data_IF_133599141405
#
_entry.id   IF_133599141405
#
_cell.length_a   1.000
_cell.length_b   1.000
_cell.length_c   1.000
_cell.angle_alpha   90.00
_cell.angle_beta   90.00
_cell.angle_gamma   90.00
#
_symmetry.space_group_name_H-M   'P 1'
#
loop_
_entity.id
_entity.type
_entity.pdbx_description
1 polymer ?
#
# COMPACT_ATOMS: atom_id res chain seq x y z
N UNK A 1 20.58 -0.42 -14.92
CA UNK A 1 19.53 0.57 -14.34
C UNK A 1 18.63 -0.37 -13.07
N UNK A 2 18.09 -1.26 -13.70
CA UNK A 2 17.37 -2.54 -13.16
C UNK A 2 17.99 -3.56 -13.35
N UNK A 3 19.05 -3.62 -12.05
CA UNK A 3 20.07 -4.85 -12.13
C UNK A 3 19.57 -5.29 -10.91
N UNK A 4 20.59 -6.11 -10.40
CA UNK A 4 20.21 -7.00 -9.45
C UNK A 4 20.61 -6.27 -7.95
N UNK A 5 21.24 -5.19 -7.98
CA UNK A 5 21.51 -4.32 -6.45
C UNK A 5 20.59 -3.55 -6.32
N UNK A 6 20.02 -3.32 -7.51
CA UNK A 6 18.66 -2.13 -7.70
C UNK A 6 17.90 -3.40 -7.58
N UNK A 7 17.14 -4.42 -7.75
CA UNK A 7 16.34 -4.95 -7.24
C UNK A 7 16.43 -5.55 -5.48
N UNK A 8 17.99 -5.94 -5.37
CA UNK A 8 17.80 -6.01 -3.93
C UNK A 8 17.83 -4.72 -2.70
N UNK A 9 18.12 -3.68 -3.21
CA UNK A 9 17.85 -2.38 -2.78
C UNK A 9 16.31 -2.34 -2.85
N UNK A 10 15.39 -2.25 -3.59
CA UNK A 10 14.24 -2.21 -4.05
C UNK A 10 13.27 -3.16 -2.80
N UNK A 11 13.74 -4.25 -2.97
CA UNK A 11 13.23 -5.16 -1.77
C UNK A 11 13.51 -5.43 -0.50
N UNK A 12 14.67 -4.62 0.25
CA UNK A 12 15.11 -3.77 1.05
C UNK A 12 14.03 -2.69 1.54
N UNK A 13 14.06 -1.74 1.14
CA UNK A 13 13.08 -0.35 1.09
C UNK A 13 11.71 -1.22 0.84
N UNK A 14 10.98 -1.73 0.13
CA UNK A 14 9.56 -2.26 0.38
C UNK A 14 9.32 -2.99 1.65
N UNK A 15 10.17 -3.86 1.84
CA UNK A 15 9.66 -4.25 3.31
C UNK A 15 10.11 -3.52 4.03
N UNK A 16 10.90 -2.45 4.44
CA UNK A 16 10.86 -1.26 5.60
C UNK A 16 9.65 -0.71 5.35
N UNK A 17 9.01 -0.79 3.73
CA UNK A 17 7.56 0.21 3.77
C UNK A 17 6.79 -0.79 4.27
N UNK A 18 6.13 -1.67 3.91
CA UNK A 18 5.89 -3.18 4.55
C UNK A 18 5.33 -2.52 6.41
N UNK A 19 6.83 -2.68 7.27
CA UNK A 19 6.99 -2.95 8.50
C UNK A 19 5.99 -1.46 9.07
N UNK A 20 6.58 -0.30 8.30
CA UNK A 20 5.87 0.78 8.47
C UNK A 20 4.24 0.59 8.50
N UNK A 21 3.72 0.40 7.56
CA UNK A 21 1.94 0.17 7.53
C UNK A 21 1.90 -0.81 8.59
N UNK A 22 2.29 -1.77 8.51
CA UNK A 22 1.56 -2.72 9.75
C UNK A 22 2.24 -1.96 11.37
N UNK A 23 2.65 -1.28 11.25
CA UNK A 23 2.84 0.02 12.77
C UNK A 23 1.44 0.77 12.63
N UNK A 24 1.72 1.09 11.81
CA UNK A 24 0.23 2.62 11.41
C UNK A 24 -0.93 2.05 11.47
N UNK A 25 -1.62 1.00 10.88
CA UNK A 25 -2.66 0.09 11.12
C UNK A 25 -2.72 0.09 12.55
N UNK A 26 -2.14 0.22 13.87
CA UNK A 26 -2.60 0.23 15.11
C UNK A 26 -2.77 1.39 15.40
N UNK A 27 -2.35 2.74 14.97
CA UNK A 27 -2.59 3.84 15.06
C UNK A 27 -3.88 4.62 14.57
N UNK A 28 -3.85 3.69 13.24
CA UNK A 28 -5.50 4.28 12.43
C UNK A 28 -6.33 4.14 13.61
N UNK A 29 -6.58 2.92 14.52
CA UNK A 29 -8.03 2.32 15.62
C UNK A 29 -7.66 3.80 16.80
N UNK A 30 -6.93 4.47 16.79
CA UNK A 30 -6.50 5.72 17.92
C UNK A 30 -7.47 6.82 16.88
N UNK A 31 -7.63 7.40 15.66
CA UNK A 31 -8.11 7.82 15.23
C UNK A 31 -9.77 8.09 15.31
N UNK A 32 -10.23 9.57 15.59
CA UNK A 32 -11.74 9.68 15.36
C UNK A 32 -12.18 8.82 13.82
N UNK A 33 -13.69 8.60 14.82
CA UNK A 33 -14.47 7.71 14.02
C UNK A 33 -14.49 7.69 12.27
N UNK A 34 -14.36 9.34 11.99
CA UNK A 34 -14.87 9.84 10.56
C UNK A 34 -13.61 9.62 10.05
N UNK A 35 -12.44 9.88 10.57
CA UNK A 35 -11.24 9.73 10.04
C UNK A 35 -10.55 8.80 9.73
N UNK A 36 -10.75 7.94 10.43
CA UNK A 36 -10.70 6.25 10.18
C UNK A 36 -10.53 5.71 8.50
N UNK A 37 -12.09 5.98 8.09
CA UNK A 37 -12.13 5.37 7.00
C UNK A 37 -11.22 5.90 5.58
N UNK A 38 -11.07 7.57 5.11
CA UNK A 38 -9.86 7.89 4.39
C UNK A 38 -8.83 7.47 4.76
N UNK A 39 -8.51 7.39 5.95
CA UNK A 39 -6.66 6.47 6.38
C UNK A 39 -6.52 5.59 6.21
N UNK A 40 -7.52 4.21 6.30
CA UNK A 40 -7.57 3.23 6.02
C UNK A 40 -7.57 2.66 4.68
N UNK A 41 -8.18 3.21 3.77
CA UNK A 41 -8.01 3.33 2.09
C UNK A 41 -6.93 3.64 1.55
N UNK A 42 -6.20 4.90 2.24
CA UNK A 42 -5.25 5.52 1.99
C UNK A 42 -4.43 4.08 1.85
N UNK A 43 -4.16 3.51 3.36
CA UNK A 43 -3.18 2.88 3.78
C UNK A 43 -3.19 1.48 2.48
N UNK A 44 -3.95 1.14 2.50
CA UNK A 44 -4.89 0.15 1.89
C UNK A 44 -4.36 0.41 0.33
N UNK A 45 -4.59 1.36 -0.17
CA UNK A 45 -4.34 1.59 -1.71
C UNK A 45 -2.47 1.79 -1.99
N UNK A 46 -1.98 2.93 -1.08
CA UNK A 46 -0.37 2.59 -0.97
C UNK A 46 0.19 1.57 -0.59
N UNK A 47 -0.03 0.64 0.06
CA UNK A 47 0.37 -0.85 0.19
C UNK A 47 0.38 -1.28 -1.01
N UNK A 48 -0.92 -1.60 -2.27
CA UNK A 48 -0.92 -2.08 -2.78
C UNK A 48 -0.20 -1.52 -4.23
N UNK A 49 0.69 -0.05 -4.22
CA UNK A 49 2.04 0.22 -5.32
C UNK A 49 2.59 -0.71 -5.30
N UNK A 50 3.11 -1.20 -3.62
CA UNK A 50 3.99 -1.42 -3.39
C UNK A 50 4.16 -3.02 -4.05
N UNK A 51 2.86 -4.15 -4.06
CA UNK A 51 2.95 -5.26 -4.94
C UNK A 51 2.74 -5.13 -6.58
N UNK A 52 2.66 -3.65 -6.94
CA UNK A 52 2.58 -3.70 -8.67
C UNK A 52 3.81 -3.03 -8.58
N UNK A 53 4.94 -2.39 -8.17
CA UNK A 53 6.29 -2.68 -8.52
C UNK A 53 6.95 -3.74 -8.15
N UNK A 54 6.48 -4.41 -7.15
CA UNK A 54 7.43 -5.87 -7.52
C UNK A 54 7.17 -6.84 -8.53
N UNK A 55 5.55 -6.87 -9.10
CA UNK A 55 5.07 -7.60 -10.07
C UNK A 55 5.55 -6.72 -11.22
N UNK A 56 6.09 -5.33 -11.40
CA UNK A 56 6.73 -4.99 -12.49
C UNK A 56 8.02 -4.94 -12.97
N UNK A 57 8.87 -6.14 -12.09
CA UNK A 57 9.70 -6.64 -11.68
C UNK A 57 11.06 -5.50 -11.26
N UNK A 58 10.54 -4.69 -10.33
CA UNK A 58 11.10 -3.30 -9.82
C UNK A 58 11.63 -2.20 -11.04
N UNK A 59 11.08 -2.26 -12.16
CA UNK A 59 11.08 -1.30 -13.28
C UNK A 59 10.40 0.12 -12.55
N UNK A 60 10.93 0.85 -12.20
CA UNK A 60 9.79 2.10 -12.07
C UNK A 60 10.39 3.15 -12.59
N UNK A 61 11.37 3.10 -13.88
CA UNK A 61 11.69 4.08 -14.67
C UNK A 61 11.28 4.04 -15.94
N UNK A 62 10.98 3.09 -16.30
CA UNK A 62 10.44 2.51 -17.79
C UNK A 62 8.63 2.75 -17.89
N UNK A 63 7.96 2.35 -16.63
CA UNK A 63 6.90 1.95 -16.03
C UNK A 63 6.36 2.54 -14.62
N UNK A 64 5.31 3.27 -14.91
CA UNK A 64 4.97 3.91 -13.53
C UNK A 64 3.89 3.05 -13.08
N UNK A 65 4.39 2.07 -10.99
CA UNK A 65 3.79 1.25 -11.00
C UNK A 65 2.16 2.28 -10.47
N UNK A 66 0.91 2.13 -11.17
CA UNK A 66 -0.63 2.61 -10.21
C UNK A 66 -1.22 1.56 -10.37
N UNK A 67 -2.11 1.10 -8.81
CA UNK A 67 -3.16 0.40 -8.58
C UNK A 67 -3.94 0.44 -10.00
N UNK A 68 -4.76 -0.55 -11.20
CA UNK A 68 -5.59 -0.20 -11.51
C UNK A 68 -6.77 0.12 -11.35
N UNK A 69 -7.88 0.77 -12.06
CA UNK A 69 -9.06 1.18 -11.64
C UNK A 69 -10.27 -0.06 -10.80
N UNK A 70 -9.62 -1.39 -11.27
CA UNK A 70 -11.03 -2.36 -10.72
C UNK A 70 -10.61 -2.91 -9.43
N UNK A 71 -9.33 -3.08 -8.65
CA UNK A 71 -9.04 -3.26 -7.45
C UNK A 71 -8.65 -2.07 -6.65
N UNK A 72 -9.38 -0.71 -7.47
CA UNK A 72 -9.07 0.32 -6.50
C UNK A 72 -10.75 0.61 -5.89
N UNK A 73 -11.64 -0.20 -6.98
CA UNK A 73 -13.02 0.18 -6.24
C UNK A 73 -13.17 -1.34 -5.14
N UNK A 74 -12.59 -2.28 -5.48
CA UNK A 74 -13.08 -3.48 -4.42
C UNK A 74 -12.25 -2.77 -2.92
N UNK A 75 -11.70 -1.98 -2.79
CA UNK A 75 -10.88 -1.54 -1.41
C UNK A 75 -11.47 -0.78 -0.66
N UNK A 76 -12.54 0.10 -1.44
CA UNK A 76 -13.47 1.15 -0.99
C UNK A 76 -14.42 0.33 0.13
N UNK A 77 -15.39 -0.62 -0.51
CA UNK A 77 -15.96 -1.60 0.63
C UNK A 77 -15.39 -2.27 1.40
N UNK A 78 -14.40 -2.65 1.62
CA UNK A 78 -13.37 -3.93 2.21
C UNK A 78 -12.86 -2.84 3.41
N UNK A 79 -12.60 -1.31 2.88
CA UNK A 79 -11.94 -0.07 3.97
C UNK A 79 -13.02 0.06 4.61
N UNK A 80 -14.30 0.32 4.14
CA UNK A 80 -16.04 0.20 4.98
C UNK A 80 -15.91 -0.37 6.06
N UNK A 81 -16.43 -1.42 6.07
CA UNK A 81 -16.45 -2.83 6.56
C UNK A 81 -15.20 -2.86 7.96
N UNK A 82 -13.81 -2.65 7.53
CA UNK A 82 -12.79 -2.88 8.20
C UNK A 82 -13.14 -1.45 8.93
N UNK A 83 -13.74 0.02 9.08
CA UNK A 83 -13.79 1.22 9.62
C UNK A 83 -15.11 1.16 10.77
N UNK A 84 -15.53 0.16 10.42
CA UNK A 84 -17.00 -0.31 11.19
C UNK A 84 -16.57 -1.38 12.28
N UNK A 85 -16.10 -2.48 11.77
CA UNK A 85 -15.63 -3.41 13.03
C UNK A 85 -14.23 -3.25 13.65
N UNK A 86 -13.31 -2.31 13.35
CA UNK A 86 -12.04 -1.92 14.05
C UNK A 86 -12.36 -0.36 14.34
#
# INVERSE_FOLDING_TARGET
VVDDRWQELMRFQIQRARDYYTKAERGIRALSRDARWPVWSALMLYQKILNVIEHNHYDVFSQRAYVPKLPKMLSLPIAWLRAQVL
#
